data_IF_847515100929
#
_entry.id   IF_847515100929
#
_cell.length_a   1.000
_cell.length_b   1.000
_cell.length_c   1.000
_cell.angle_alpha   90.00
_cell.angle_beta   90.00
_cell.angle_gamma   90.00
#
_symmetry.space_group_name_H-M   'P 1'
#
loop_
_entity.id
_entity.type
_entity.pdbx_description
1 polymer ?
#
# COMPACT_ATOMS: atom_id res chain seq x y z
N UNK A 1 8.17 12.70 -17.96
CA UNK A 1 7.18 11.37 -17.58
C UNK A 1 8.03 10.93 -16.29
N UNK A 2 7.73 10.69 -15.64
CA UNK A 2 7.63 9.88 -13.58
C UNK A 2 8.14 8.90 -13.78
N UNK A 3 9.28 8.03 -13.37
CA UNK A 3 9.06 6.17 -13.09
C UNK A 3 7.60 6.25 -12.66
N UNK A 4 7.00 6.01 -11.62
CA UNK A 4 5.85 6.19 -11.36
C UNK A 4 4.33 6.42 -12.10
N UNK A 5 4.72 6.80 -13.18
CA UNK A 5 3.81 6.96 -14.58
C UNK A 5 3.94 5.89 -15.95
N UNK A 6 5.52 5.39 -15.51
CA UNK A 6 5.85 4.21 -16.57
C UNK A 6 5.44 2.89 -15.95
N UNK A 7 5.33 3.04 -14.91
CA UNK A 7 4.78 1.46 -13.81
C UNK A 7 3.99 1.45 -13.57
N UNK A 8 3.10 2.59 -13.04
CA UNK A 8 1.88 2.39 -13.04
C UNK A 8 1.12 1.67 -13.99
N UNK A 9 0.74 1.99 -15.24
CA UNK A 9 0.03 1.35 -16.18
C UNK A 9 0.40 -0.36 -16.28
N UNK A 10 1.70 -0.16 -16.08
CA UNK A 10 2.09 -1.98 -16.28
C UNK A 10 1.61 -3.01 -15.26
N UNK A 11 1.75 -2.15 -13.96
CA UNK A 11 1.23 -3.18 -12.45
C UNK A 11 -0.52 -3.33 -12.65
N UNK A 12 -0.91 -1.98 -13.01
CA UNK A 12 -2.46 -2.22 -13.41
C UNK A 12 -2.90 -3.36 -14.24
N UNK A 13 -2.31 -3.22 -15.44
CA UNK A 13 -2.52 -4.16 -16.72
C UNK A 13 -1.95 -6.02 -16.16
N UNK A 14 -1.33 -6.22 -15.68
CA UNK A 14 -0.80 -7.57 -14.87
C UNK A 14 -2.09 -7.43 -14.17
N UNK A 15 -2.10 -6.83 -12.44
CA UNK A 15 -3.11 -7.57 -12.06
C UNK A 15 -4.57 -7.64 -12.92
N UNK A 16 -4.86 -7.25 -13.83
CA UNK A 16 -6.11 -7.38 -14.20
C UNK A 16 -6.09 -8.69 -15.08
N UNK A 17 -4.97 -8.80 -16.04
CA UNK A 17 -4.68 -10.32 -16.77
C UNK A 17 -4.68 -11.24 -15.22
N UNK A 18 -4.42 -11.15 -14.26
CA UNK A 18 -3.93 -12.17 -13.40
C UNK A 18 -5.35 -12.35 -12.42
N UNK A 19 -6.57 -11.36 -12.84
CA UNK A 19 -7.83 -11.22 -12.29
C UNK A 19 -7.59 -11.01 -10.70
N UNK A 20 -6.74 -10.32 -10.42
CA UNK A 20 -6.28 -10.00 -8.58
C UNK A 20 -6.33 -8.49 -8.50
N UNK A 21 -7.18 -8.10 -7.14
CA UNK A 21 -7.35 -6.90 -6.58
C UNK A 21 -6.05 -6.50 -5.65
N UNK A 22 -5.79 -5.31 -5.56
CA UNK A 22 -4.81 -4.52 -4.71
C UNK A 22 -5.47 -3.87 -3.60
N UNK A 23 -4.77 -4.31 -2.36
CA UNK A 23 -4.94 -3.13 -1.08
C UNK A 23 -3.62 -2.67 -1.27
N UNK A 24 -3.56 -1.33 -0.53
CA UNK A 24 -1.82 -0.95 -0.54
C UNK A 24 -1.68 -0.36 1.05
N UNK A 25 -0.91 -0.23 1.55
CA UNK A 25 -0.76 0.09 2.84
C UNK A 25 0.46 0.97 2.97
N UNK A 26 0.32 2.22 3.07
CA UNK A 26 1.45 3.02 3.57
C UNK A 26 2.06 3.54 4.40
N UNK A 27 3.42 3.95 4.53
CA UNK A 27 3.65 4.92 5.59
C UNK A 27 4.83 6.11 5.35
N UNK A 28 6.28 5.68 4.59
CA UNK A 28 6.54 6.83 4.55
C UNK A 28 6.20 7.33 3.06
N UNK A 29 5.44 6.67 2.34
CA UNK A 29 5.78 6.99 1.17
C UNK A 29 4.12 7.85 1.08
N UNK A 30 3.17 8.08 2.13
CA UNK A 30 2.46 9.10 1.99
C UNK A 30 1.33 8.70 1.23
N UNK A 31 1.03 7.32 0.86
CA UNK A 31 -0.22 7.10 -0.53
C UNK A 31 0.04 7.56 -1.37
N UNK A 32 1.67 7.94 -1.70
CA UNK A 32 1.95 8.54 -3.54
C UNK A 32 2.01 6.99 -4.11
N UNK A 33 2.03 6.17 -3.62
CA UNK A 33 2.04 4.47 -4.73
C UNK A 33 0.28 4.50 -4.99
N UNK A 34 -0.44 4.75 -4.12
CA UNK A 34 -1.61 4.76 -4.36
C UNK A 34 -2.31 5.73 -5.19
N UNK A 35 -1.81 7.28 -5.09
CA UNK A 35 -2.21 7.89 -6.12
C UNK A 35 -1.73 7.69 -7.60
N UNK A 36 -0.41 7.61 -7.82
CA UNK A 36 0.30 7.01 -9.16
C UNK A 36 -0.68 5.64 -9.96
N UNK A 37 -1.00 5.24 -8.83
CA UNK A 37 -1.71 3.56 -9.49
C UNK A 37 -3.25 4.06 -10.01
N UNK A 38 -3.69 5.25 -9.24
CA UNK A 38 -5.45 5.32 -9.13
C UNK A 38 -5.16 6.43 -10.11
N UNK A 39 -4.44 7.01 -10.87
CA UNK A 39 -4.56 7.66 -12.18
C UNK A 39 -4.39 7.52 -13.38
N UNK A 40 -4.39 5.76 -13.65
CA UNK A 40 -4.24 4.65 -14.44
C UNK A 40 -5.77 4.79 -14.77
N UNK A 41 -6.49 5.04 -16.15
CA UNK A 41 -7.88 4.87 -16.53
C UNK A 41 -8.39 3.18 -16.18
N UNK A 42 -9.66 3.22 -15.34
CA UNK A 42 -10.00 1.97 -14.84
C UNK A 42 -9.34 1.02 -13.68
N UNK A 43 -8.15 1.98 -13.03
CA UNK A 43 -7.75 1.62 -11.73
C UNK A 43 -8.51 1.10 -11.04
N UNK A 44 -9.68 1.21 -10.77
CA UNK A 44 -10.95 0.83 -9.83
C UNK A 44 -11.55 -0.67 -10.05
N UNK A 45 -10.92 -1.60 -11.19
CA UNK A 45 -11.08 -2.64 -11.61
C UNK A 45 -10.44 -3.39 -10.79
N UNK A 46 -9.15 -3.07 -10.20
CA UNK A 46 -7.83 -2.94 -9.59
C UNK A 46 -7.82 -3.00 -8.14
N UNK A 47 -7.66 -1.43 -8.12
CA UNK A 47 -7.47 -1.08 -7.23
C UNK A 47 -8.73 -0.81 -6.19
N UNK A 48 -8.93 -1.59 -5.02
CA UNK A 48 -9.64 -1.89 -3.63
C UNK A 48 -9.83 -0.79 -2.88
N UNK A 49 -8.27 -0.94 -2.14
CA UNK A 49 -8.64 0.65 -1.03
C UNK A 49 -6.66 0.24 -0.43
N UNK A 50 -6.64 1.84 -0.05
CA UNK A 50 -5.46 2.18 0.28
C UNK A 50 -5.63 2.89 2.10
N UNK A 51 -4.43 2.39 2.52
CA UNK A 51 -3.98 2.54 3.74
C UNK A 51 -2.92 3.64 3.74
N UNK A 52 -3.07 4.53 4.71
CA UNK A 52 -1.75 5.64 5.31
C UNK A 52 -1.57 5.51 6.88
N UNK A 53 -1.13 4.55 7.68
CA UNK A 53 -1.13 4.36 8.81
C UNK A 53 0.00 4.66 9.33
N UNK A 54 0.62 6.14 9.15
CA UNK A 54 1.61 6.83 9.32
C UNK A 54 2.41 6.25 10.60
N UNK A 55 1.11 6.24 11.89
CA UNK A 55 1.89 6.26 13.15
C UNK A 55 1.01 4.59 14.03
N UNK A 56 2.16 3.92 14.88
CA UNK A 56 1.94 3.18 15.18
C UNK A 56 0.33 3.05 16.24
N UNK A 57 -0.07 3.69 16.58
CA UNK A 57 -1.23 3.47 16.86
C UNK A 57 -2.73 3.50 15.70
N UNK A 58 -1.86 4.23 14.54
CA UNK A 58 -2.58 3.81 12.91
C UNK A 58 -2.63 2.40 12.71
N UNK A 59 -1.71 1.71 12.56
CA UNK A 59 -1.36 0.55 12.23
C UNK A 59 -2.06 -0.79 12.96
N UNK A 60 -1.79 -0.74 14.24
CA UNK A 60 -2.97 -0.91 15.53
C UNK A 60 -4.65 -0.99 14.59
N UNK A 61 -4.80 0.05 14.75
CA UNK A 61 -6.25 0.66 14.66
C UNK A 61 -6.73 0.11 12.63
N UNK A 62 -5.92 0.39 11.77
CA UNK A 62 -6.73 0.29 10.88
C UNK A 62 -5.89 -1.03 9.99
N UNK A 63 -4.70 -1.75 10.00
CA UNK A 63 -4.37 -2.77 9.87
C UNK A 63 -3.97 -4.16 11.26
N UNK A 64 -4.34 -3.74 12.10
CA UNK A 64 -4.22 -4.89 13.38
C UNK A 64 -2.60 -5.19 13.50
N UNK A 65 -2.01 -4.49 12.89
CA UNK A 65 -0.54 -4.82 13.66
C UNK A 65 -0.51 -4.75 15.13
N UNK A 66 0.10 -5.14 16.07
CA UNK A 66 0.04 -5.42 17.54
C UNK A 66 1.04 -4.52 17.96
N UNK A 67 0.74 -3.43 18.59
CA UNK A 67 2.10 -2.14 19.36
C UNK A 67 3.10 -3.12 20.20
N UNK A 68 2.73 -4.10 20.33
CA UNK A 68 3.71 -4.70 21.15
C UNK A 68 4.85 -5.44 20.44
N UNK A 69 4.93 -5.34 19.45
CA UNK A 69 5.27 -5.37 18.14
C UNK A 69 6.15 -4.40 17.71
N UNK A 70 5.77 -3.33 17.31
CA UNK A 70 6.13 -2.22 16.73
C UNK A 70 6.37 -1.49 18.57
N UNK A 71 6.50 -1.68 19.47
CA UNK A 71 7.70 -1.18 20.73
C UNK A 71 8.95 -2.64 20.84
N UNK A 72 8.86 -3.69 20.31
CA UNK A 72 9.69 -4.22 20.35
C UNK A 72 11.05 -4.48 18.69
N UNK A 73 10.25 -3.60 17.84
CA UNK A 73 10.91 -4.23 16.46
C UNK A 73 11.38 -2.56 15.92
N UNK A 74 10.69 -1.74 16.36
CA UNK A 74 10.05 -0.25 15.71
C UNK A 74 9.49 -0.39 14.95
N UNK A 75 8.58 0.94 14.01
CA UNK A 75 7.74 0.94 13.16
C UNK A 75 8.84 0.79 11.34
N UNK A 76 9.61 1.05 11.37
CA UNK A 76 10.32 0.11 10.23
C UNK A 76 11.75 -1.12 10.90
N UNK A 77 10.74 -2.23 10.21
CA UNK A 77 11.41 -3.79 10.68
C UNK A 77 10.45 -4.26 9.66
N UNK A 78 11.17 -5.64 9.35
CA UNK A 78 10.82 -6.90 8.66
C UNK A 78 9.59 -7.10 9.35
N UNK A 79 9.47 -7.17 10.77
CA UNK A 79 8.45 -7.91 11.32
C UNK A 79 6.78 -6.83 11.41
N UNK A 80 7.58 -5.07 11.08
CA UNK A 80 5.98 -4.84 11.17
C UNK A 80 5.25 -4.35 9.71
N UNK A 81 6.30 -5.12 9.14
CA UNK A 81 5.71 -5.51 7.86
C UNK A 81 4.79 -6.69 7.51
N UNK A 82 5.46 -7.55 8.38
CA UNK A 82 5.02 -8.87 7.88
C UNK A 82 3.86 -9.57 8.86
N UNK A 83 3.37 -8.31 9.61
CA UNK A 83 2.56 -8.53 11.35
C UNK A 83 0.89 -8.46 10.28
#
# INVERSE_FOLDING_TARGET
MSELEAVAPKVIGRCREAGVRLVLAEACTGGVMAAALTEVPGASAVVERGFVPYSNESKGEQLGVPLALLQAHGSVSAEAVGA
#
